data_IF_789227784650
#
_entry.id   IF_789227784650
#
_cell.length_a   1.000
_cell.length_b   1.000
_cell.length_c   1.000
_cell.angle_alpha   90.00
_cell.angle_beta   90.00
_cell.angle_gamma   90.00
#
_symmetry.space_group_name_H-M   'P 1'
#
loop_
_entity.id
_entity.type
_entity.pdbx_description
1 polymer ?
#
# COMPACT_ATOMS: atom_id res chain seq x y z
N UNK A 1 -12.07 4.59 4.23
CA UNK A 1 -11.33 4.35 2.69
C UNK A 1 -11.71 3.02 2.08
N UNK A 2 -11.71 1.83 3.14
CA UNK A 2 -12.46 0.73 2.27
C UNK A 2 -13.63 0.50 2.26
N UNK A 3 -14.94 1.55 2.84
CA UNK A 3 -15.59 1.62 2.91
C UNK A 3 -16.35 2.27 1.37
N UNK A 4 -15.77 3.52 1.37
CA UNK A 4 -15.61 4.38 0.01
C UNK A 4 -15.48 3.69 -1.27
N UNK A 5 -14.63 3.26 -0.82
CA UNK A 5 -13.92 2.15 -2.34
C UNK A 5 -15.03 0.99 -2.75
N UNK A 6 -16.00 0.62 -1.74
CA UNK A 6 -17.12 -0.32 -1.99
C UNK A 6 -18.44 0.71 -2.54
N UNK A 7 -18.34 1.77 -1.67
CA UNK A 7 -19.75 2.67 -2.02
C UNK A 7 -19.44 3.07 -3.30
N UNK A 8 -18.15 3.16 -3.96
CA UNK A 8 -17.79 4.14 -5.61
C UNK A 8 -17.27 2.76 -6.53
N UNK A 9 -18.17 1.77 -6.23
CA UNK A 9 -17.98 1.01 -7.23
C UNK A 9 -16.48 0.08 -7.67
N UNK A 10 -15.88 0.31 -6.70
CA UNK A 10 -14.49 -0.10 -6.96
C UNK A 10 -13.38 1.43 -7.10
N UNK A 11 -14.06 2.58 -6.95
CA UNK A 11 -12.94 3.50 -7.41
C UNK A 11 -12.63 3.97 -5.66
N UNK A 12 -10.96 4.30 -6.40
CA UNK A 12 -10.71 5.60 -5.32
C UNK A 12 -10.70 6.79 -5.32
N UNK A 13 -10.67 8.04 -4.50
CA UNK A 13 -10.63 9.23 -4.67
C UNK A 13 -9.33 9.72 -4.85
N UNK A 14 -9.39 10.64 -5.56
CA UNK A 14 -7.94 11.06 -6.06
C UNK A 14 -6.81 11.83 -4.68
N UNK A 15 -7.79 12.28 -3.75
CA UNK A 15 -7.18 12.31 -2.20
C UNK A 15 -6.58 11.11 -1.75
N UNK A 16 -7.09 10.00 -1.96
CA UNK A 16 -6.11 9.10 -1.39
C UNK A 16 -4.95 8.79 -1.90
N UNK A 17 -4.90 9.09 -3.63
CA UNK A 17 -3.48 8.68 -3.85
C UNK A 17 -2.66 9.74 -3.07
N UNK A 18 -2.95 11.39 -3.41
CA UNK A 18 -2.11 11.82 -2.76
C UNK A 18 -1.28 11.98 -1.06
N UNK A 19 -2.85 11.28 -0.36
CA UNK A 19 -2.17 10.54 1.09
C UNK A 19 -1.30 9.41 0.73
N UNK A 20 -1.08 8.53 0.21
CA UNK A 20 -0.78 7.37 -0.10
C UNK A 20 0.44 7.92 -0.55
N UNK A 21 1.06 8.71 -1.74
CA UNK A 21 2.22 9.04 -2.05
C UNK A 21 3.04 9.53 -0.81
N UNK A 22 2.52 10.52 -0.20
CA UNK A 22 3.21 11.06 0.98
C UNK A 22 3.67 10.55 2.13
N UNK A 23 3.08 9.45 2.25
CA UNK A 23 3.32 8.41 3.32
C UNK A 23 4.51 7.36 2.70
N UNK A 24 4.16 6.96 1.35
CA UNK A 24 5.23 6.44 1.03
C UNK A 24 6.59 7.03 0.92
N UNK A 25 6.57 8.64 0.54
CA UNK A 25 7.83 9.48 0.53
C UNK A 25 8.67 9.36 1.95
N UNK A 26 7.65 9.46 2.94
CA UNK A 26 7.87 9.56 4.06
C UNK A 26 8.44 8.21 4.70
N UNK A 27 8.03 6.76 4.13
CA UNK A 27 8.76 5.62 3.89
C UNK A 27 10.27 5.83 3.58
N UNK A 28 10.10 6.21 2.45
CA UNK A 28 11.80 6.32 1.91
C UNK A 28 12.51 7.17 2.59
N UNK A 29 12.40 8.17 2.99
CA UNK A 29 12.61 9.28 3.72
C UNK A 29 13.41 8.41 5.17
N UNK A 30 12.47 7.61 5.58
CA UNK A 30 13.17 7.15 7.10
C UNK A 30 13.57 5.94 6.74
N UNK A 31 13.56 5.05 5.28
CA UNK A 31 14.67 3.80 5.21
C UNK A 31 15.83 4.01 4.53
N UNK A 32 15.89 5.76 4.35
CA UNK A 32 17.04 5.88 2.94
C UNK A 32 17.19 4.58 2.05
N UNK A 33 15.79 3.86 1.06
CA UNK A 33 15.59 3.45 0.11
C UNK A 33 14.33 3.82 -0.48
N UNK A 34 14.35 2.89 -2.27
CA UNK A 34 13.58 3.91 -2.88
C UNK A 34 12.43 2.86 -3.70
N UNK A 35 10.75 3.06 -3.39
CA UNK A 35 9.74 2.15 -3.85
C UNK A 35 9.43 1.99 -5.47
N UNK A 36 10.08 0.60 -6.12
CA UNK A 36 9.90 0.73 -7.20
C UNK A 36 11.08 0.93 -7.92
N UNK A 37 12.03 1.39 -7.74
CA UNK A 37 13.46 1.68 -8.34
C UNK A 37 14.66 1.77 -7.48
N UNK A 38 15.81 2.03 -7.88
CA UNK A 38 17.26 2.08 -7.48
C UNK A 38 17.97 1.17 -6.91
N UNK A 39 19.35 0.98 -6.49
CA UNK A 39 19.94 0.02 -6.64
C UNK A 39 19.64 -0.76 -4.74
N UNK A 40 18.89 0.41 -4.22
CA UNK A 40 18.93 -0.35 -2.69
C UNK A 40 17.11 -0.26 -2.71
N UNK A 41 16.33 -0.70 -3.35
CA UNK A 41 14.87 -0.63 -3.61
C UNK A 41 14.34 -0.64 -2.10
N UNK A 42 13.07 -0.23 -1.68
CA UNK A 42 12.05 -0.10 -0.76
C UNK A 42 11.05 -1.53 -0.97
N UNK A 43 11.29 -2.54 -0.55
CA UNK A 43 9.95 -3.56 -0.34
C UNK A 43 9.22 -3.58 0.59
N UNK A 44 7.68 -3.72 0.43
CA UNK A 44 6.78 -3.51 1.46
C UNK A 44 6.01 -4.53 1.50
N UNK A 45 5.17 -5.36 2.56
CA UNK A 45 4.20 -6.06 2.59
C UNK A 45 2.64 -5.70 2.76
N UNK A 46 2.07 -5.91 1.97
CA UNK A 46 0.58 -5.87 1.67
C UNK A 46 -0.48 -6.62 2.95
N UNK A 47 -0.82 -6.27 3.24
CA UNK A 47 -2.45 -7.20 4.60
C UNK A 47 -3.54 -6.59 4.37
N UNK A 48 -4.33 -7.80 4.55
CA UNK A 48 -5.75 -6.77 4.53
C UNK A 48 -6.01 -6.67 6.18
N UNK A 49 -6.90 -6.22 6.83
CA UNK A 49 -6.83 -6.13 8.31
C UNK A 49 -8.63 -5.18 8.68
N UNK A 50 -9.33 -6.32 9.38
CA UNK A 50 -10.65 -5.88 9.90
C UNK A 50 -10.51 -5.67 10.78
N UNK A 51 -11.46 -5.12 12.06
CA UNK A 51 -11.89 -4.99 13.09
C UNK A 51 -11.78 -6.45 14.00
N UNK A 52 -12.30 -7.23 13.20
CA UNK A 52 -12.49 -8.99 13.34
C UNK A 52 -11.70 -9.62 12.56
N UNK A 53 -11.37 -10.58 12.88
CA UNK A 53 -10.54 -11.90 12.01
C UNK A 53 -11.94 -12.12 11.19
N UNK A 54 -12.21 -12.03 9.90
CA UNK A 54 -12.98 -13.03 8.63
C UNK A 54 -12.40 -13.86 8.26
N UNK A 55 -12.64 -15.03 7.91
CA UNK A 55 -12.44 -15.92 6.77
C UNK A 55 -12.39 -15.46 5.55
N UNK A 56 -11.29 -15.83 4.79
CA UNK A 56 -11.73 -14.72 3.05
C UNK A 56 -10.85 -13.72 3.25
N UNK A 57 -10.37 -12.96 4.11
CA UNK A 57 -9.66 -11.89 3.86
C UNK A 57 -8.39 -12.10 2.63
N UNK A 58 -7.85 -11.20 2.34
CA UNK A 58 -6.97 -11.20 1.46
C UNK A 58 -5.48 -11.71 1.94
N UNK A 59 -4.83 -12.65 1.79
CA UNK A 59 -3.55 -13.38 1.82
C UNK A 59 -2.53 -12.05 2.05
N UNK A 60 -1.49 -12.20 2.79
CA UNK A 60 -0.11 -11.44 2.86
C UNK A 60 0.36 -11.47 1.45
N UNK A 61 0.36 -10.07 0.74
CA UNK A 61 1.32 -10.03 -0.30
C UNK A 61 2.99 -9.37 0.37
N UNK A 62 3.81 -10.43 0.37
CA UNK A 62 5.15 -9.76 0.74
C UNK A 62 5.86 -9.60 -0.83
N UNK A 63 7.01 -8.80 -0.42
CA UNK A 63 7.96 -8.36 -1.24
C UNK A 63 7.43 -7.32 -2.71
N UNK A 64 6.21 -6.33 -2.48
CA UNK A 64 5.92 -5.55 -3.14
C UNK A 64 6.56 -4.11 -3.80
N UNK A 65 7.09 -4.26 -4.39
CA UNK A 65 8.05 -2.80 -5.15
C UNK A 65 9.55 -4.01 -5.88
N UNK A 66 9.45 -4.85 -6.02
CA UNK A 66 10.67 -5.93 -6.92
C UNK A 66 10.25 -5.60 -8.22
N UNK A 67 11.04 -4.99 -9.21
CA UNK A 67 10.91 -5.57 -10.79
C UNK A 67 12.21 -5.58 -11.10
N UNK A 68 12.36 -6.09 -12.48
CA UNK A 68 13.19 -6.09 -13.33
C UNK A 68 14.07 -4.31 -13.78
#
# INVERSE_FOLDING_TARGET
>A
MCKTYHDHEGQLPDEFWLEFNDHLNLLEGQTAKQFGSGTDPLLVSVRSGAPVSMPGMMDTVLNVGLND
#
